data_IF_600781340787
#
_entry.id   IF_600781340787
#
_cell.length_a   1.000
_cell.length_b   1.000
_cell.length_c   1.000
_cell.angle_alpha   90.00
_cell.angle_beta   90.00
_cell.angle_gamma   90.00
#
_symmetry.space_group_name_H-M   'P 1'
#
loop_
_entity.id
_entity.type
_entity.pdbx_description
1 polymer ?
#
# COMPACT_ATOMS: atom_id res chain seq x y z
N UNK A 1 -2.83 -17.34 3.35
CA UNK A 1 -2.30 -16.28 2.52
C UNK A 1 -1.72 -15.07 2.91
N UNK A 2 -0.73 -14.75 3.44
CA UNK A 2 -0.36 -13.41 3.97
C UNK A 2 -0.48 -12.63 2.60
N UNK A 3 -1.11 -11.28 2.44
CA UNK A 3 -1.22 -10.47 1.65
C UNK A 3 0.04 -9.57 1.37
N UNK A 4 0.93 -9.25 2.27
CA UNK A 4 2.18 -8.23 2.55
C UNK A 4 3.65 -9.32 2.17
N UNK A 5 3.94 -9.79 1.32
CA UNK A 5 5.43 -10.92 1.36
C UNK A 5 6.46 -9.58 1.25
N UNK A 6 7.64 -9.57 2.35
CA UNK A 6 8.68 -9.13 2.61
C UNK A 6 9.48 -9.40 1.99
N UNK A 7 10.22 -8.48 0.78
CA UNK A 7 11.23 -8.96 -0.05
C UNK A 7 12.81 -9.58 1.10
N UNK A 8 13.19 -10.67 1.09
CA UNK A 8 13.99 -11.26 1.19
C UNK A 8 15.41 -11.25 0.47
N UNK A 9 15.23 -10.51 -0.71
CA UNK A 9 16.27 -10.95 -1.59
C UNK A 9 16.12 -9.59 -2.67
N UNK A 10 16.22 -7.94 -1.87
CA UNK A 10 15.72 -7.08 -2.52
C UNK A 10 16.71 -7.12 -3.92
N UNK A 11 16.48 -6.59 -4.92
CA UNK A 11 17.83 -6.18 -5.60
C UNK A 11 18.47 -4.79 -5.45
N UNK A 12 19.40 -4.92 -6.31
CA UNK A 12 20.46 -3.98 -5.87
C UNK A 12 20.51 -2.31 -6.36
N UNK A 13 19.37 -2.12 -7.00
CA UNK A 13 18.18 -0.92 -6.75
C UNK A 13 18.00 -0.89 -6.33
N UNK A 14 17.01 -1.50 -5.41
CA UNK A 14 16.02 -1.55 -4.15
C UNK A 14 16.89 -0.81 -3.16
N UNK A 15 18.09 -1.92 -2.88
CA UNK A 15 18.68 -0.94 -2.09
C UNK A 15 19.57 0.19 -1.82
N UNK A 16 19.70 0.59 -3.25
CA UNK A 16 20.19 2.13 -3.44
C UNK A 16 19.25 3.25 -3.10
N UNK A 17 17.80 2.85 -3.60
CA UNK A 17 16.81 3.48 -3.47
C UNK A 17 16.60 3.75 -2.26
N UNK A 18 16.97 2.37 -1.48
CA UNK A 18 16.60 2.96 0.26
C UNK A 18 17.90 3.67 0.77
N UNK A 19 18.47 3.28 0.36
CA UNK A 19 20.22 4.03 1.10
C UNK A 19 19.72 5.43 0.70
N UNK A 20 19.67 5.98 -0.65
CA UNK A 20 19.55 7.04 -1.32
C UNK A 20 17.90 7.96 -0.21
N UNK A 21 16.91 7.53 -0.23
CA UNK A 21 15.80 7.45 0.56
C UNK A 21 16.10 7.98 2.29
N UNK A 22 16.89 7.51 2.38
CA UNK A 22 17.30 7.53 4.15
C UNK A 22 18.26 8.54 3.65
N UNK A 23 19.52 8.73 3.30
CA UNK A 23 20.08 9.90 3.22
C UNK A 23 19.34 11.35 3.11
N UNK A 24 18.56 11.17 2.05
CA UNK A 24 17.79 12.79 1.80
C UNK A 24 17.19 12.41 3.44
N UNK A 25 16.23 11.78 3.99
CA UNK A 25 15.25 12.11 5.24
C UNK A 25 16.35 12.19 6.46
N UNK A 26 17.55 11.51 6.69
CA UNK A 26 18.13 11.55 7.96
C UNK A 26 18.34 12.91 7.94
N UNK A 27 18.90 13.89 6.22
CA UNK A 27 19.96 14.67 6.21
C UNK A 27 18.94 15.93 6.22
N UNK A 28 18.28 15.80 5.82
CA UNK A 28 16.80 17.10 6.10
C UNK A 28 16.37 16.87 7.46
N UNK A 29 16.33 16.23 7.83
CA UNK A 29 16.28 15.97 9.63
C UNK A 29 17.01 16.54 10.03
N UNK A 30 18.28 16.22 9.91
CA UNK A 30 20.12 16.71 10.63
C UNK A 30 20.43 18.00 10.57
N UNK A 31 19.80 18.60 9.12
CA UNK A 31 20.50 20.17 8.75
C UNK A 31 18.81 21.11 9.47
N UNK A 32 17.54 20.25 9.80
CA UNK A 32 16.78 21.05 10.95
C UNK A 32 16.82 21.35 12.33
N UNK A 33 17.51 20.07 12.41
CA UNK A 33 17.95 20.01 13.73
C UNK A 33 19.04 20.81 14.07
N UNK A 34 19.96 21.44 13.42
CA UNK A 34 21.15 22.20 13.38
C UNK A 34 20.35 23.74 13.10
N UNK A 35 19.15 23.86 12.79
CA UNK A 35 18.93 25.00 12.39
C UNK A 35 17.97 25.33 13.52
N UNK A 36 17.92 24.22 14.67
CA UNK A 36 17.31 24.81 15.89
C UNK A 36 18.26 24.56 16.81
N UNK A 37 19.45 24.59 16.78
CA UNK A 37 20.49 24.84 17.27
C UNK A 37 20.88 23.71 18.40
N UNK A 38 19.98 22.49 18.15
CA UNK A 38 20.23 21.05 18.62
C UNK A 38 21.61 20.13 17.73
N UNK A 39 23.02 20.98 17.87
CA UNK A 39 24.40 20.84 16.92
C UNK A 39 24.74 19.18 17.70
N UNK A 40 24.64 18.92 18.87
CA UNK A 40 24.44 16.80 18.94
C UNK A 40 23.48 16.46 18.05
N UNK A 41 21.75 16.56 17.94
CA UNK A 41 21.22 16.23 17.14
C UNK A 41 21.64 15.93 15.51
N UNK A 42 21.98 17.30 15.45
CA UNK A 42 22.64 17.40 14.10
C UNK A 42 23.71 16.45 13.48
N UNK A 43 24.46 16.74 14.25
CA UNK A 43 25.51 15.88 14.20
C UNK A 43 25.22 14.47 13.88
N UNK A 44 25.08 13.76 14.93
CA UNK A 44 24.47 12.23 15.01
C UNK A 44 23.72 12.16 13.37
N UNK A 45 22.51 12.63 13.41
CA UNK A 45 21.66 12.39 12.06
C UNK A 45 22.21 12.66 10.86
N UNK A 46 23.33 13.55 10.93
CA UNK A 46 23.89 13.98 9.53
C UNK A 46 25.02 12.33 9.41
N UNK A 47 25.82 12.44 10.76
CA UNK A 47 26.68 11.13 10.42
C UNK A 47 25.96 10.24 10.26
N UNK A 48 24.59 9.68 11.06
CA UNK A 48 23.91 7.90 10.44
C UNK A 48 23.86 8.62 9.14
N UNK A 49 22.94 9.22 8.80
CA UNK A 49 22.77 9.74 7.33
C UNK A 49 24.07 9.47 5.82
N UNK A 50 25.09 9.97 6.69
CA UNK A 50 26.85 9.62 5.57
C UNK A 50 27.01 8.16 6.04
N UNK A 51 27.02 7.56 6.84
CA UNK A 51 27.40 6.10 7.23
C UNK A 51 25.97 5.27 6.23
N UNK A 52 25.14 5.35 6.70
CA UNK A 52 24.17 4.28 5.90
C UNK A 52 23.81 4.96 4.59
N UNK A 53 24.41 5.81 3.89
CA UNK A 53 24.09 6.08 3.00
C UNK A 53 25.34 5.89 1.74
N UNK A 54 26.44 5.98 2.45
CA UNK A 54 27.64 5.68 1.69
C UNK A 54 27.74 4.09 2.03
N UNK A 55 27.73 3.54 2.77
CA UNK A 55 27.45 2.41 2.54
C UNK A 55 26.47 1.14 2.19
N UNK A 56 25.73 2.16 1.92
CA UNK A 56 24.39 1.30 1.09
C UNK A 56 24.21 1.79 -0.76
N UNK A 57 25.55 2.71 -1.04
CA UNK A 57 26.53 2.77 -2.29
C UNK A 57 27.15 1.93 -2.58
N UNK A 58 28.16 1.51 -1.81
CA UNK A 58 29.55 1.01 -2.18
C UNK A 58 29.41 -0.45 -1.51
N UNK A 59 28.77 -0.93 -0.81
CA UNK A 59 28.38 -2.40 -0.18
C UNK A 59 26.60 -2.61 0.26
N UNK A 60 26.07 -2.40 -0.90
CA UNK A 60 24.51 -2.98 -0.92
C UNK A 60 24.67 -4.56 0.06
N UNK A 61 25.55 -5.43 0.09
CA UNK A 61 25.01 -6.56 0.60
C UNK A 61 24.87 -6.10 2.37
N UNK A 62 26.06 -5.27 2.56
CA UNK A 62 25.47 -5.17 4.19
C UNK A 62 24.62 -4.13 4.58
N UNK A 63 24.24 -3.58 3.79
CA UNK A 63 22.73 -2.59 3.79
C UNK A 63 21.23 -3.88 3.46
N UNK A 64 21.58 -5.00 3.34
CA UNK A 64 20.54 -5.90 2.92
C UNK A 64 19.88 -6.33 4.44
N UNK A 65 20.78 -6.39 5.46
CA UNK A 65 20.36 -6.39 6.88
C UNK A 65 19.48 -5.68 7.76
N UNK A 66 20.09 -4.72 7.38
CA UNK A 66 19.13 -3.44 8.18
C UNK A 66 17.97 -2.78 7.33
N UNK A 67 17.98 -3.12 5.49
CA UNK A 67 16.50 -3.45 4.95
C UNK A 67 15.49 -4.20 5.68
N UNK A 68 16.11 -5.43 5.54
CA UNK A 68 15.04 -6.50 6.18
C UNK A 68 14.57 -6.15 7.24
N UNK A 69 15.38 -5.94 8.67
CA UNK A 69 15.23 -5.66 9.74
C UNK A 69 14.18 -4.27 9.69
N UNK A 70 14.33 -3.25 8.76
CA UNK A 70 13.88 -1.99 8.81
C UNK A 70 12.24 -2.75 8.07
N UNK A 71 12.25 -3.08 7.30
CA UNK A 71 10.76 -3.92 6.63
C UNK A 71 9.92 -4.71 7.91
N UNK A 72 10.50 -5.52 8.57
CA UNK A 72 10.04 -6.20 9.64
C UNK A 72 9.58 -5.37 10.81
N UNK A 73 10.24 -4.46 11.32
CA UNK A 73 9.70 -3.27 11.88
C UNK A 73 9.13 -2.24 11.55
N UNK A 74 8.73 -1.99 10.37
CA UNK A 74 7.56 -1.34 9.62
C UNK A 74 6.44 -2.33 9.16
N UNK A 75 6.63 -3.31 9.08
CA UNK A 75 5.50 -4.40 8.63
C UNK A 75 4.28 -4.15 9.57
N UNK A 76 3.60 -4.00 10.96
CA UNK A 76 2.54 -3.80 11.56
C UNK A 76 1.84 -2.33 11.31
N UNK A 77 2.74 -0.78 10.86
CA UNK A 77 2.23 0.12 10.26
C UNK A 77 1.76 -0.22 8.86
N UNK A 78 2.39 -0.82 7.87
CA UNK A 78 1.81 -1.09 6.67
C UNK A 78 0.39 -1.58 6.71
N UNK A 79 0.22 -2.71 7.86
CA UNK A 79 -1.19 -3.29 7.70
C UNK A 79 -2.29 -2.56 8.54
N UNK A 80 -1.85 -2.10 9.55
CA UNK A 80 -2.71 -1.00 10.20
C UNK A 80 -3.24 0.07 8.86
N UNK A 81 -2.41 0.96 8.51
CA UNK A 81 -2.47 1.67 7.14
C UNK A 81 -3.28 1.07 5.96
N UNK A 82 -3.07 0.18 5.81
CA UNK A 82 -3.90 -0.80 4.70
C UNK A 82 -5.26 -0.86 4.67
N UNK A 83 -6.11 -1.14 6.69
CA UNK A 83 -6.96 -1.43 7.06
C UNK A 83 -7.39 -0.20 7.57
N UNK A 84 -6.51 0.98 7.81
CA UNK A 84 -7.15 2.76 7.78
C UNK A 84 -7.70 3.04 6.84
N UNK A 85 -7.03 2.70 5.29
CA UNK A 85 -7.05 3.05 3.49
C UNK A 85 -8.40 2.25 3.19
N UNK A 86 -8.31 1.30 3.44
CA UNK A 86 -10.02 0.37 3.12
C UNK A 86 -11.09 0.44 3.95
N UNK A 87 -11.18 0.92 5.27
CA UNK A 87 -11.96 1.45 6.02
C UNK A 87 -12.17 3.12 5.62
N UNK A 88 -11.62 4.31 5.36
CA UNK A 88 -12.03 4.71 4.55
C UNK A 88 -12.67 5.44 3.07
N UNK A 89 -11.97 4.47 2.30
CA UNK A 89 -12.25 4.15 0.73
C UNK A 89 -14.15 3.36 1.03
N UNK A 90 -14.35 2.41 2.09
CA UNK A 90 -15.62 1.89 2.49
C UNK A 90 -16.50 2.78 3.08
N UNK A 91 -16.28 3.40 3.63
CA UNK A 91 -17.26 4.51 4.72
C UNK A 91 -17.46 5.25 3.91
N UNK A 92 -15.98 6.08 3.27
CA UNK A 92 -16.46 7.79 2.61
C UNK A 92 -16.73 7.32 1.24
N UNK A 93 -16.64 6.66 0.46
CA UNK A 93 -16.80 6.36 -1.20
C UNK A 93 -18.10 5.30 -1.21
N UNK A 94 -17.88 3.94 -0.97
CA UNK A 94 -18.65 3.05 -1.28
C UNK A 94 -19.92 2.82 -0.39
N UNK A 95 -20.07 3.31 0.86
CA UNK A 95 -21.18 3.61 1.37
C UNK A 95 -22.16 4.91 0.97
N UNK A 96 -21.97 5.91 1.11
CA UNK A 96 -22.69 7.21 0.55
C UNK A 96 -23.48 6.72 -0.86
N UNK A 97 -22.12 6.01 -1.86
CA UNK A 97 -22.74 6.08 -3.24
C UNK A 97 -23.63 4.77 -3.25
N UNK A 98 -24.03 4.03 -1.83
CA UNK A 98 -25.05 2.47 -1.48
C UNK A 98 -26.02 3.85 -1.39
N UNK A 99 -25.66 4.18 -0.11
CA UNK A 99 -26.84 5.15 0.52
C UNK A 99 -27.77 5.84 -0.56
N UNK A 100 -26.63 6.66 -1.60
CA UNK A 100 -27.35 7.26 -2.42
C UNK A 100 -28.65 6.61 -3.65
N UNK A 101 -28.01 5.48 -4.09
CA UNK A 101 -28.67 4.65 -4.60
C UNK A 101 -29.92 3.71 -4.21
N UNK A 102 -30.16 3.80 -2.72
CA UNK A 102 -30.86 2.90 -1.89
C UNK A 102 -32.35 4.71 -1.87
N UNK A 103 -31.81 5.86 -1.44
CA UNK A 103 -32.55 6.56 -1.57
C UNK A 103 -33.45 6.83 -2.69
N UNK A 104 -32.35 6.75 -3.84
CA UNK A 104 -32.85 6.83 -5.52
C UNK A 104 -33.45 5.85 -5.30
N UNK A 105 -34.11 4.59 -5.05
CA UNK A 105 -34.64 3.23 -5.22
C UNK A 105 -33.88 2.57 -6.20
N UNK A 106 -32.89 2.57 -6.65
CA UNK A 106 -31.95 1.91 -7.94
C UNK A 106 -31.45 0.53 -7.08
N UNK A 107 -31.67 -0.39 -7.31
CA UNK A 107 -31.70 -1.60 -7.13
C UNK A 107 -31.25 -2.38 -7.74
N UNK A 108 -29.56 -2.65 -8.11
CA UNK A 108 -29.78 -3.49 -9.48
C UNK A 108 -29.13 -4.72 -9.21
N UNK A 109 -29.07 -5.32 -7.56
CA UNK A 109 -28.78 -6.60 -7.25
C UNK A 109 -30.40 -7.56 -7.02
N UNK A 110 -31.63 -6.32 -7.12
CA UNK A 110 -32.63 -7.08 -7.31
C UNK A 110 -32.96 -7.53 -5.77
N UNK A 111 -32.41 -6.91 -4.81
CA UNK A 111 -32.37 -7.33 -2.66
C UNK A 111 -33.47 -7.47 -2.54
N UNK A 112 -34.38 -6.58 -3.14
CA UNK A 112 -36.08 -6.65 -2.21
C UNK A 112 -36.59 -7.87 -2.97
N UNK A 113 -37.19 -8.63 -1.84
CA UNK A 113 -38.41 -9.80 -1.80
C UNK A 113 -39.63 -9.18 -2.27
N UNK A 114 -39.99 -10.05 -3.75
CA UNK A 114 -41.06 -10.04 -4.29
C UNK A 114 -41.91 -11.08 -3.99
N UNK A 115 -43.15 -10.77 -3.14
CA UNK A 115 -43.75 -12.41 -3.22
C UNK A 115 -45.06 -13.07 -4.07
N UNK A 116 -44.85 -11.92 -4.84
CA UNK A 116 -45.57 -12.10 -6.05
C UNK A 116 -44.94 -12.82 -7.16
N UNK A 117 -43.56 -12.99 -7.39
CA UNK A 117 -42.96 -13.18 -8.40
C UNK A 117 -43.19 -14.89 -8.70
N UNK A 118 -43.25 -15.37 -9.65
CA UNK A 118 -43.42 -17.23 -9.50
C UNK A 118 -41.88 -17.73 -9.11
N UNK A 119 -40.71 -16.80 -9.91
CA UNK A 119 -39.21 -17.60 -9.62
C UNK A 119 -38.72 -15.95 -9.87
N UNK A 120 -37.65 -16.19 -8.69
CA UNK A 120 -36.30 -15.35 -8.77
C UNK A 120 -35.09 -15.44 -9.48
N UNK A 121 -35.44 -17.07 -10.11
CA UNK A 121 -34.43 -17.06 -11.44
C UNK A 121 -34.33 -15.99 -12.90
N UNK A 122 -33.22 -15.57 -12.91
CA UNK A 122 -32.90 -14.66 -13.83
C UNK A 122 -32.66 -15.51 -15.59
N UNK A 123 -33.49 -15.15 -16.57
CA UNK A 123 -32.99 -16.04 -17.67
C UNK A 123 -31.59 -15.93 -18.08
N UNK A 124 -30.87 -16.80 -18.34
CA UNK A 124 -29.44 -17.27 -18.32
C UNK A 124 -29.46 -16.47 -20.00
N UNK A 125 -28.69 -15.19 -20.32
CA UNK A 125 -28.75 -14.46 -21.11
C UNK A 125 -27.92 -15.53 -22.04
N UNK A 126 -28.57 -15.78 -23.32
CA UNK A 126 -28.26 -16.82 -24.32
C UNK A 126 -26.76 -17.49 -24.39
N UNK A 127 -26.27 -18.77 -25.65
CA UNK A 127 -25.22 -19.13 -25.12
C UNK A 127 -24.04 -18.15 -25.99
N UNK A 128 -23.21 -17.42 -25.38
CA UNK A 128 -21.87 -17.40 -25.72
C UNK A 128 -21.14 -18.12 -26.11
N UNK A 129 -20.92 -18.21 -27.77
CA UNK A 129 -20.22 -19.00 -28.46
C UNK A 129 -18.95 -19.32 -27.72
N UNK A 130 -18.80 -20.27 -27.97
CA UNK A 130 -17.34 -20.81 -26.92
C UNK A 130 -16.00 -20.30 -27.64
N UNK A 131 -15.93 -20.01 -28.73
CA UNK A 131 -15.28 -18.77 -29.76
C UNK A 131 -14.26 -17.57 -28.52
N UNK A 132 -15.84 -17.22 -27.82
CA UNK A 132 -15.80 -15.64 -27.16
C UNK A 132 -14.74 -16.17 -26.07
N UNK A 133 -14.82 -16.97 -25.62
CA UNK A 133 -13.56 -17.51 -24.32
C UNK A 133 -12.69 -17.07 -24.82
N UNK A 134 -12.08 -17.26 -26.13
CA UNK A 134 -10.47 -17.21 -26.60
C UNK A 134 -10.27 -15.99 -27.09
N UNK A 135 -11.25 -14.57 -26.78
CA UNK A 135 -11.40 -13.12 -27.15
C UNK A 135 -11.66 -12.44 -25.76
N UNK A 136 -10.61 -12.70 -25.18
CA UNK A 136 -10.38 -11.57 -23.99
C UNK A 136 -10.27 -10.06 -23.70
N UNK A 137 -9.96 -9.76 -24.91
CA UNK A 137 -9.43 -8.52 -25.48
C UNK A 137 -10.41 -8.10 -26.95
#
# INVERSE_FOLDING_TARGET
>A
MSLIRINHQPSRKDLRVFAVLWLIFLGGFGILAYNKAQVVAAIVLLGLALVVGLLGIILPRSVRLVYVGSAYATYPIGFVVSFLLLTVIYFLILTPIGLIMRVLGHDPLSRKFDPNRPSYWQPKEGQKNPASYFKQY
#
